data_IF_476567279932
#
_entry.id   IF_476567279932
#
_cell.length_a   1.000
_cell.length_b   1.000
_cell.length_c   1.000
_cell.angle_alpha   90.00
_cell.angle_beta   90.00
_cell.angle_gamma   90.00
#
_symmetry.space_group_name_H-M   'P 1'
#
loop_
_entity.id
_entity.type
_entity.pdbx_description
1 polymer ?
#
# COMPACT_ATOMS: atom_id res chain seq x y z
N UNK A 1 -27.09 -44.31 11.44
CA UNK A 1 -25.73 -44.36 12.05
C UNK A 1 -25.05 -44.97 11.41
N UNK A 2 -23.77 -43.70 11.17
CA UNK A 2 -22.50 -44.14 10.18
C UNK A 2 -21.68 -45.20 11.22
N UNK A 3 -21.53 -46.42 10.75
CA UNK A 3 -20.88 -47.07 10.60
C UNK A 3 -19.41 -47.17 10.79
N UNK A 4 -18.87 -46.01 10.94
CA UNK A 4 -17.10 -45.76 10.96
C UNK A 4 -16.91 -45.27 11.69
N UNK A 5 -15.78 -46.42 12.64
CA UNK A 5 -15.36 -46.41 13.55
C UNK A 5 -14.77 -44.64 14.94
N UNK A 6 -15.07 -44.27 15.60
CA UNK A 6 -14.58 -42.81 15.78
C UNK A 6 -13.38 -42.44 15.79
N UNK A 7 -12.42 -42.98 15.54
CA UNK A 7 -10.99 -42.38 15.35
C UNK A 7 -11.09 -41.88 14.05
N UNK A 8 -11.84 -42.43 12.69
CA UNK A 8 -11.46 -42.09 11.82
C UNK A 8 -12.60 -40.61 11.66
N UNK A 9 -13.46 -40.55 12.39
CA UNK A 9 -14.15 -38.90 12.51
C UNK A 9 -13.37 -38.13 13.51
N UNK A 10 -12.88 -39.01 14.49
CA UNK A 10 -11.56 -37.49 15.10
C UNK A 10 -10.57 -37.76 14.17
N UNK A 11 -10.18 -38.25 13.16
CA UNK A 11 -8.76 -37.99 11.85
C UNK A 11 -9.03 -37.03 11.62
N UNK A 12 -10.76 -37.57 10.41
CA UNK A 12 -11.63 -36.11 10.03
C UNK A 12 -11.54 -34.63 10.75
N UNK A 13 -11.92 -34.58 11.36
CA UNK A 13 -12.21 -33.65 12.20
C UNK A 13 -10.81 -33.00 12.66
N UNK A 14 -9.79 -33.64 13.13
CA UNK A 14 -8.04 -33.17 13.24
C UNK A 14 -7.64 -32.28 11.77
N UNK A 15 -7.54 -33.12 10.45
CA UNK A 15 -7.65 -32.79 8.62
C UNK A 15 -8.41 -31.46 8.43
N UNK A 16 -9.69 -31.85 9.26
CA UNK A 16 -10.69 -30.36 8.82
C UNK A 16 -10.18 -29.02 9.62
N UNK A 17 -10.27 -29.42 10.85
CA UNK A 17 -9.36 -27.93 11.58
C UNK A 17 -8.12 -27.92 10.96
N UNK A 18 -7.13 -28.58 10.51
CA UNK A 18 -5.44 -27.76 9.78
C UNK A 18 -6.14 -27.60 8.82
N UNK A 19 -6.83 -27.58 7.83
CA UNK A 19 -7.48 -26.90 6.30
C UNK A 19 -7.77 -25.72 6.58
N UNK A 20 -9.02 -25.37 7.46
CA UNK A 20 -9.75 -24.51 8.14
C UNK A 20 -8.47 -23.85 8.37
N UNK A 21 -7.63 -24.57 9.37
CA UNK A 21 -6.34 -23.49 9.57
C UNK A 21 -5.67 -22.76 8.88
N UNK A 22 -5.13 -23.60 7.94
CA UNK A 22 -4.20 -23.18 6.27
C UNK A 22 -4.95 -22.23 5.74
N UNK A 23 -6.59 -22.14 5.23
CA UNK A 23 -7.08 -21.64 4.42
C UNK A 23 -7.18 -19.98 5.22
N UNK A 24 -7.22 -20.00 6.77
CA UNK A 24 -7.39 -18.70 6.85
C UNK A 24 -6.29 -18.25 7.19
N UNK A 25 -4.98 -18.55 7.35
CA UNK A 25 -3.55 -17.95 7.11
C UNK A 25 -3.30 -17.52 5.71
N UNK A 26 -3.61 -18.25 5.17
CA UNK A 26 -3.56 -17.74 3.23
C UNK A 26 -4.55 -16.26 3.39
N UNK A 27 -5.31 -16.45 3.75
CA UNK A 27 -6.58 -15.69 3.56
C UNK A 27 -5.89 -13.98 4.30
N UNK A 28 -5.33 -14.06 5.18
CA UNK A 28 -4.47 -13.10 5.49
C UNK A 28 -3.66 -12.25 5.14
N UNK A 29 -2.86 -13.07 3.86
CA UNK A 29 -2.03 -12.66 3.00
C UNK A 29 -3.12 -11.71 2.16
N UNK A 30 -3.79 -11.75 1.49
CA UNK A 30 -4.73 -11.43 0.64
C UNK A 30 -6.35 -10.37 1.74
N UNK A 31 -5.80 -9.85 2.77
CA UNK A 31 -6.77 -9.35 3.46
C UNK A 31 -6.04 -8.21 3.73
N UNK A 32 -4.37 -8.39 4.37
CA UNK A 32 -3.84 -7.61 5.27
C UNK A 32 -2.48 -6.72 3.74
N UNK A 33 -2.84 -7.02 2.44
CA UNK A 33 -2.21 -6.85 1.94
C UNK A 33 -0.50 -6.33 1.98
N UNK A 34 0.10 -7.20 2.89
CA UNK A 34 1.52 -7.16 3.05
C UNK A 34 2.21 -6.61 2.07
N UNK A 35 3.18 -5.63 2.24
CA UNK A 35 4.25 -5.47 1.63
C UNK A 35 4.16 -4.46 0.69
N UNK A 36 2.81 -3.58 0.31
CA UNK A 36 2.69 -2.67 -0.71
C UNK A 36 3.86 -1.31 -0.13
N UNK A 37 4.99 -1.20 -0.50
CA UNK A 37 5.70 -0.12 -0.21
C UNK A 37 6.22 0.35 -1.70
N UNK A 38 5.31 2.11 -1.84
CA UNK A 38 5.80 2.52 -2.74
C UNK A 38 7.40 3.48 -2.28
N UNK A 39 8.06 3.65 -3.20
CA UNK A 39 9.47 4.73 -3.22
C UNK A 39 8.29 6.29 -3.67
N UNK A 40 8.94 7.31 -2.83
CA UNK A 40 8.36 8.50 -3.57
C UNK A 40 8.81 9.16 -4.31
N UNK A 41 8.76 9.31 -5.83
CA UNK A 41 9.68 9.87 -6.38
C UNK A 41 10.30 11.64 -6.57
N UNK A 42 10.93 12.20 -6.81
CA UNK A 42 11.66 13.09 -6.71
C UNK A 42 10.84 14.26 -7.19
N UNK A 43 9.93 15.09 -6.72
CA UNK A 43 9.45 16.39 -7.97
C UNK A 43 9.27 17.59 -7.57
N UNK A 44 10.51 18.07 -6.40
CA UNK A 44 11.26 19.61 -6.56
C UNK A 44 11.48 20.18 -7.89
N UNK A 45 11.76 21.04 -7.96
CA UNK A 45 11.80 21.73 -8.93
C UNK A 45 10.69 21.86 -10.64
N UNK A 46 10.15 20.28 -10.40
CA UNK A 46 9.21 19.98 -11.65
C UNK A 46 7.89 21.34 -11.60
N UNK A 47 7.32 21.57 -12.89
CA UNK A 47 6.23 21.98 -12.71
C UNK A 47 5.11 21.70 -12.03
N UNK A 48 4.25 21.95 -11.18
CA UNK A 48 3.18 21.12 -10.79
C UNK A 48 2.08 20.14 -11.58
N UNK A 49 1.95 20.56 -12.28
CA UNK A 49 1.30 19.77 -13.46
C UNK A 49 2.04 18.36 -13.82
N UNK A 50 3.20 18.55 -13.98
CA UNK A 50 3.66 17.38 -14.46
C UNK A 50 4.08 16.53 -13.24
N UNK A 51 4.44 16.99 -11.99
CA UNK A 51 4.46 16.63 -10.61
C UNK A 51 3.56 16.10 -10.39
N UNK A 52 2.12 16.46 -10.38
CA UNK A 52 0.87 15.63 -9.89
C UNK A 52 0.77 14.62 -10.86
N UNK A 53 1.14 14.49 -12.67
CA UNK A 53 0.75 13.10 -12.61
C UNK A 53 1.78 12.43 -12.19
N UNK A 54 3.44 12.46 -12.40
CA UNK A 54 4.32 11.53 -11.81
C UNK A 54 4.00 10.60 -10.60
N UNK A 55 3.32 11.22 -9.54
CA UNK A 55 2.29 11.08 -8.20
C UNK A 55 1.03 10.27 -8.25
N UNK A 56 0.60 10.55 -9.33
CA UNK A 56 -0.59 9.90 -9.36
C UNK A 56 -0.74 8.49 -10.08
N UNK A 57 0.20 8.31 -11.19
CA UNK A 57 0.95 7.61 -12.03
C UNK A 57 1.16 6.27 -10.83
N UNK A 58 1.70 6.66 -9.62
CA UNK A 58 2.78 5.66 -8.79
C UNK A 58 1.77 5.59 -7.98
N UNK A 59 0.45 5.98 -7.86
CA UNK A 59 -0.64 6.03 -7.13
C UNK A 59 -0.42 6.21 -5.31
N UNK A 60 0.12 8.02 -5.62
CA UNK A 60 -0.27 9.03 -4.92
C UNK A 60 -1.19 9.59 -4.40
N UNK A 61 -1.99 10.34 -3.43
CA UNK A 61 -3.03 11.11 -3.89
C UNK A 61 -2.02 12.26 -3.27
N UNK A 62 -2.83 13.53 -4.08
CA UNK A 62 -1.77 15.26 -3.34
C UNK A 62 -2.57 15.80 -3.28
N UNK A 63 -1.78 16.40 -2.32
CA UNK A 63 -2.59 17.42 -1.20
C UNK A 63 -1.56 18.80 -1.37
N UNK A 64 -2.11 20.11 -1.90
CA UNK A 64 -1.42 21.17 -2.17
C UNK A 64 -1.77 22.13 -1.01
N UNK A 65 -0.77 21.67 -0.13
CA UNK A 65 -0.73 22.64 1.57
C UNK A 65 -0.93 24.31 1.12
N UNK A 66 0.19 25.20 0.39
CA UNK A 66 0.30 26.32 0.30
C UNK A 66 0.61 26.55 -0.98
N UNK A 67 0.65 28.15 -1.55
CA UNK A 67 1.05 28.23 -2.62
C UNK A 67 1.82 29.59 -2.00
N UNK A 68 3.07 29.56 -2.44
CA UNK A 68 4.06 30.48 -1.70
C UNK A 68 5.04 31.39 -3.18
N UNK A 69 5.20 32.80 -2.76
CA UNK A 69 5.84 33.46 -3.83
C UNK A 69 7.38 33.33 -3.87
N UNK A 70 8.31 32.92 -4.33
CA UNK A 70 9.75 32.96 -4.67
C UNK A 70 10.14 33.58 -5.78
N UNK A 71 11.03 34.73 -5.52
CA UNK A 71 11.79 35.77 -6.64
C UNK A 71 12.90 34.38 -7.25
N UNK A 72 12.90 33.68 -6.84
CA UNK A 72 14.08 32.58 -7.54
C UNK A 72 13.82 31.27 -7.89
N UNK A 73 12.40 30.81 -7.61
CA UNK A 73 12.07 29.63 -8.26
C UNK A 73 11.09 30.16 -9.87
N UNK A 74 11.35 28.96 -10.84
CA UNK A 74 10.23 29.01 -11.91
C UNK A 74 8.90 29.41 -11.01
N UNK A 75 8.18 29.95 -12.11
CA UNK A 75 6.70 30.12 -11.72
C UNK A 75 5.86 28.30 -11.76
N UNK A 76 5.04 28.45 -11.15
CA UNK A 76 4.48 26.97 -11.37
C UNK A 76 4.91 25.61 -10.50
N UNK A 77 5.80 25.96 -9.85
CA UNK A 77 7.26 24.79 -9.97
C UNK A 77 7.07 24.63 -8.12
N UNK A 78 7.04 23.01 -8.34
CA UNK A 78 7.41 22.71 -6.65
C UNK A 78 8.48 22.83 -6.18
N UNK A 79 8.73 23.71 -4.93
CA UNK A 79 9.42 24.43 -4.41
C UNK A 79 9.31 23.13 -3.29
N UNK A 80 8.77 22.70 -2.44
CA UNK A 80 8.88 21.50 -1.51
C UNK A 80 7.72 20.28 -1.49
N UNK A 81 8.62 19.17 -1.07
CA UNK A 81 7.43 17.44 -1.34
C UNK A 81 7.59 16.77 0.44
N UNK A 82 6.39 16.92 0.82
CA UNK A 82 6.47 15.57 1.94
C UNK A 82 5.26 14.43 1.53
N UNK A 83 6.25 13.25 2.09
CA UNK A 83 7.40 12.78 2.45
C UNK A 83 7.88 13.23 1.70
N UNK A 84 9.36 12.93 1.93
CA UNK A 84 10.79 13.17 1.40
C UNK A 84 11.04 12.58 -0.07
N UNK A 85 11.39 12.92 -1.22
CA UNK A 85 11.90 11.78 -1.94
C UNK A 85 12.79 10.63 -1.87
N UNK A 86 12.65 9.49 -2.22
CA UNK A 86 13.02 8.66 -2.02
C UNK A 86 12.68 7.84 -0.29
N UNK A 87 12.03 7.93 0.29
CA UNK A 87 11.21 7.69 1.30
C UNK A 87 10.10 6.52 0.37
N UNK A 88 10.47 5.62 1.30
CA UNK A 88 9.74 4.31 1.39
C UNK A 88 8.45 4.56 2.60
N UNK A 89 7.44 4.93 1.47
CA UNK A 89 5.80 4.51 2.32
C UNK A 89 4.91 3.68 2.17
N UNK A 90 4.22 3.40 2.69
CA UNK A 90 3.03 2.03 2.24
C UNK A 90 2.02 2.82 1.60
N UNK A 91 1.91 2.00 0.49
CA UNK A 91 0.57 2.24 0.22
C UNK A 91 -0.98 2.84 0.42
N UNK A 92 -0.77 4.26 -0.84
CA UNK A 92 -2.27 5.11 -0.01
C UNK A 92 -1.76 6.36 0.40
N UNK A 93 -0.42 6.90 0.55
CA UNK A 93 -0.09 8.11 1.50
C UNK A 93 -0.54 9.66 0.49
N UNK A 94 -1.02 10.01 0.97
CA UNK A 94 -1.05 12.03 0.60
C UNK A 94 0.49 12.21 0.43
N UNK A 95 0.57 12.91 -0.31
CA UNK A 95 2.07 13.62 -0.82
C UNK A 95 1.83 14.69 -1.20
#
# INVERSE_FOLDING_TARGET
MTARPLWVNILFAVVLVFILLFVFLLSLDFFTRHGNTLTIPAVINMPYDQAEKVLKDQGFDIELQDSIYSDTAAPLSVLRQFPEADAVVKANRTV
#
